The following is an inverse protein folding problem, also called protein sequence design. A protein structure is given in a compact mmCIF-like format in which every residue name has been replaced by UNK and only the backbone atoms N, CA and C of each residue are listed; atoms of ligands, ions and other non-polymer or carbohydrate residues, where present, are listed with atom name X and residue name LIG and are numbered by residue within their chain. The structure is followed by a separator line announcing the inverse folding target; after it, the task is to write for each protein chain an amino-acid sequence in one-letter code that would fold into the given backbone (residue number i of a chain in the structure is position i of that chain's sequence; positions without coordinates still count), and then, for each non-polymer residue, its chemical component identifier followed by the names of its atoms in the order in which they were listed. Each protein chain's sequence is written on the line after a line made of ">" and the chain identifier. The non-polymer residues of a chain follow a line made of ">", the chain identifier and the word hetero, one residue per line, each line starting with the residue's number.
data_IF_763772710172
#
_entry.id   IF_763772710172
#
_cell.length_a   1.000
_cell.length_b   1.000
_cell.length_c   1.000
_cell.angle_alpha   90.00
_cell.angle_beta   90.00
_cell.angle_gamma   90.00
#
_symmetry.space_group_name_H-M   'P 1'
#
loop_
_entity.id
_entity.type
_entity.pdbx_description
1 polymer ?
#
# COMPACT_ATOMS: atom_id res chain seq x y z
N UNK A 1 2.31 16.27 -19.45
CA UNK A 1 3.17 18.22 -19.67
C UNK A 1 2.55 18.54 -18.68
N UNK A 2 1.66 18.84 -17.57
CA UNK A 2 0.79 19.58 -17.00
C UNK A 2 1.61 19.76 -15.47
N UNK A 3 2.48 18.50 -15.51
CA UNK A 3 3.39 18.54 -14.15
C UNK A 3 4.13 20.05 -14.22
N UNK A 4 4.70 20.34 -15.51
CA UNK A 4 5.72 22.03 -15.64
C UNK A 4 4.82 23.25 -15.61
N UNK A 5 3.52 22.80 -15.83
CA UNK A 5 2.34 24.24 -15.71
C UNK A 5 2.32 24.28 -14.14
N UNK A 6 1.89 23.54 -13.24
CA UNK A 6 1.88 23.46 -11.91
C UNK A 6 3.46 23.71 -11.00
N UNK A 7 4.39 23.60 -11.80
CA UNK A 7 5.88 23.63 -11.18
C UNK A 7 6.93 23.53 -12.41
N UNK A 8 6.65 25.10 -12.35
CA UNK A 8 7.70 25.43 -13.51
C UNK A 8 9.30 25.61 -12.92
N UNK A 9 9.54 25.86 -11.89
CA UNK A 9 10.74 25.23 -11.20
C UNK A 9 11.40 24.44 -11.65
N UNK A 10 10.68 23.56 -12.54
CA UNK A 10 11.65 22.24 -13.22
C UNK A 10 11.57 22.36 -14.45
N UNK A 11 11.18 23.46 -15.14
CA UNK A 11 11.19 23.25 -16.68
C UNK A 11 12.74 23.56 -17.16
N UNK A 12 12.75 22.60 -18.29
CA UNK A 12 14.68 22.50 -18.85
C UNK A 12 14.93 21.28 -17.96
N UNK A 13 14.09 20.63 -16.92
CA UNK A 13 14.78 18.88 -16.34
C UNK A 13 13.77 17.65 -16.92
N UNK A 14 14.22 16.56 -16.91
CA UNK A 14 13.86 15.69 -17.52
C UNK A 14 12.91 14.88 -16.27
N UNK A 15 11.47 14.80 -16.45
CA UNK A 15 10.73 13.93 -15.63
C UNK A 15 11.13 12.59 -15.09
N UNK A 16 11.61 12.06 -14.38
CA UNK A 16 11.73 10.45 -13.95
C UNK A 16 10.39 10.33 -13.31
N UNK A 17 9.54 9.81 -13.23
CA UNK A 17 8.67 8.98 -12.70
C UNK A 17 9.02 7.85 -12.37
N UNK A 18 9.32 7.81 -10.67
CA UNK A 18 9.34 6.44 -9.83
C UNK A 18 7.93 5.76 -9.32
N UNK A 19 7.52 4.76 -9.73
CA UNK A 19 7.01 4.36 -8.82
C UNK A 19 6.86 3.16 -8.29
N UNK A 20 6.52 3.29 -6.76
CA UNK A 20 6.46 2.61 -5.60
C UNK A 20 5.68 1.99 -5.26
N UNK A 21 5.02 1.08 -4.75
CA UNK A 21 4.16 -0.06 -4.19
C UNK A 21 4.64 -0.55 -2.62
N UNK A 22 4.18 -0.47 -1.47
CA UNK A 22 3.95 -0.96 -0.29
C UNK A 22 3.30 -2.59 -0.11
N UNK A 23 3.64 -2.68 -0.55
CA UNK A 23 3.11 -4.36 -0.53
C UNK A 23 3.50 -5.39 0.49
N UNK A 24 2.76 -6.18 1.56
CA UNK A 24 2.86 -7.21 2.17
C UNK A 24 2.98 -8.34 1.78
N UNK A 25 4.23 -9.17 2.03
CA UNK A 25 4.42 -10.81 1.98
C UNK A 25 3.74 -11.24 2.32
N UNK A 26 3.25 -12.47 1.75
CA UNK A 26 2.09 -13.09 2.40
C UNK A 26 2.66 -14.11 3.73
N UNK A 27 3.92 -14.37 3.88
CA UNK A 27 4.55 -14.93 5.25
C UNK A 27 4.16 -13.84 6.39
N UNK A 28 4.16 -12.67 5.94
CA UNK A 28 4.10 -11.72 6.52
C UNK A 28 3.09 -11.50 7.06
N UNK A 29 1.66 -11.01 6.92
CA UNK A 29 0.38 -11.46 6.85
C UNK A 29 -0.23 -12.48 7.66
N UNK A 30 0.56 -13.72 7.80
CA UNK A 30 0.24 -14.82 7.99
C UNK A 30 0.68 -14.43 9.39
N UNK A 31 2.39 -14.15 9.71
CA UNK A 31 2.91 -14.20 11.28
C UNK A 31 1.91 -13.35 11.67
N UNK A 32 1.30 -12.09 11.83
CA UNK A 32 1.12 -11.19 12.08
C UNK A 32 -0.75 -11.76 12.21
N UNK A 33 -1.21 -12.54 11.33
CA UNK A 33 -2.67 -13.24 11.64
C UNK A 33 -2.36 -14.14 13.19
N UNK A 34 -1.42 -14.75 13.19
CA UNK A 34 -1.38 -15.98 13.96
C UNK A 34 -0.93 -15.06 15.56
N UNK A 35 -0.15 -13.46 15.39
CA UNK A 35 -0.56 -12.76 16.87
C UNK A 35 -1.73 -12.31 17.07
N UNK A 36 -2.39 -12.25 16.22
CA UNK A 36 -4.07 -11.27 16.55
C UNK A 36 -3.94 -9.64 15.86
N UNK A 37 -2.89 -9.85 15.34
CA UNK A 37 -2.15 -8.28 14.84
C UNK A 37 -2.84 -8.00 13.24
N UNK A 38 -3.94 -6.96 13.20
CA UNK A 38 -4.39 -6.43 11.97
C UNK A 38 -3.64 -5.95 10.80
N UNK A 39 -3.19 -5.97 9.86
CA UNK A 39 -2.92 -6.16 8.39
C UNK A 39 -2.93 -4.95 7.73
N UNK A 40 -3.15 -3.83 7.71
CA UNK A 40 -3.66 -2.77 7.03
C UNK A 40 -3.05 -2.77 5.41
N UNK A 41 -3.30 -2.35 4.11
CA UNK A 41 -2.85 -2.11 3.23
C UNK A 41 -3.47 -1.86 2.02
N UNK A 42 -2.90 -1.07 1.10
CA UNK A 42 -3.75 -0.33 0.14
C UNK A 42 -4.11 -1.74 -0.80
N UNK A 43 -5.58 -1.87 -1.21
CA UNK A 43 -6.09 -2.65 -2.23
C UNK A 43 -6.21 -1.47 -3.80
N UNK A 44 -5.96 -2.14 -4.82
CA UNK A 44 -6.03 -1.53 -6.02
C UNK A 44 -5.92 -0.13 -6.57
N UNK A 45 -5.32 0.78 -5.68
CA UNK A 45 -4.87 2.26 -5.37
C UNK A 45 -5.92 3.08 -5.13
N UNK A 46 -7.30 2.44 -4.80
CA UNK A 46 -8.59 2.69 -4.09
C UNK A 46 -8.60 2.93 -3.00
N UNK A 47 -8.66 2.29 -2.22
CA UNK A 47 -8.65 2.49 -0.76
C UNK A 47 -7.83 1.58 0.18
N UNK A 48 -7.81 1.75 1.68
CA UNK A 48 -7.25 1.26 2.34
C UNK A 48 -8.20 -0.14 2.89
N UNK A 49 -7.92 -1.04 3.18
CA UNK A 49 -8.20 -2.27 3.92
C UNK A 49 -7.32 -3.27 4.56
N UNK A 50 -8.17 -3.80 5.49
CA UNK A 50 -7.36 -4.93 6.50
C UNK A 50 -7.25 -6.68 5.44
N UNK A 51 -6.32 -6.77 5.26
CA UNK A 51 -5.88 -7.84 4.58
C UNK A 51 -6.21 -9.78 5.47
N UNK A 52 -6.12 -9.04 6.41
CA UNK A 52 -6.28 -10.24 7.11
C UNK A 52 -7.23 -10.25 8.47
N UNK A 53 -8.18 -9.94 8.09
CA UNK A 53 -9.69 -9.56 8.71
C UNK A 53 -10.31 -11.03 9.26
N UNK A 54 -10.56 -11.76 8.15
CA UNK A 54 -11.22 -13.21 8.07
C UNK A 54 -10.12 -14.62 8.95
N UNK A 55 -8.92 -13.91 8.78
CA UNK A 55 -7.90 -15.03 9.39
C UNK A 55 -8.46 -15.04 11.22
N UNK A 56 -8.24 -13.85 11.51
CA UNK A 56 -8.36 -13.41 12.67
C UNK A 56 -9.51 -13.66 13.88
N UNK A 57 -10.59 -13.34 12.86
CA UNK A 57 -12.04 -13.25 12.98
C UNK A 57 -12.71 -15.08 13.19
N UNK A 58 -11.51 -15.62 12.22
CA UNK A 58 -11.90 -17.48 12.32
C UNK A 58 -11.38 -18.11 13.85
N UNK A 59 -10.22 -17.04 14.48
CA UNK A 59 -9.63 -17.62 15.25
C UNK A 59 -9.72 -17.02 16.65
N UNK A 60 -11.26 -16.66 16.89
CA UNK A 60 -11.82 -16.09 18.43
C UNK A 60 -12.81 -17.07 18.16
N UNK A 61 -14.07 -17.31 17.20
CA UNK A 61 -14.38 -18.35 17.35
C UNK A 61 -14.42 -19.98 17.54
#
# INVERSE_FOLDING_TARGET
>A
ERFFDFFPEFRGKELIIIFGSITFPENIIKYASRLGVYVMGWREWEYMDILNYDEIKKKRV
#
